data_IF_718845726207
#
_entry.id   IF_718845726207
#
_cell.length_a   1.000
_cell.length_b   1.000
_cell.length_c   1.000
_cell.angle_alpha   90.00
_cell.angle_beta   90.00
_cell.angle_gamma   90.00
#
_symmetry.space_group_name_H-M   'P 1'
#
loop_
_entity.id
_entity.type
_entity.pdbx_description
1 polymer ?
#
# COMPACT_ATOMS: atom_id res chain seq x y z
N UNK A 1 1.42 2.59 -24.13
CA UNK A 1 0.77 2.33 -22.76
C UNK A 1 -0.16 3.33 -22.09
N UNK A 2 -1.72 2.47 -21.72
CA UNK A 2 -2.56 3.38 -21.91
C UNK A 2 -2.73 4.33 -20.40
N UNK A 3 -2.19 5.46 -20.33
CA UNK A 3 -2.84 5.98 -18.89
C UNK A 3 -4.12 5.96 -18.26
N UNK A 4 -4.69 5.11 -18.10
CA UNK A 4 -5.80 5.04 -17.55
C UNK A 4 -6.00 5.99 -16.27
N UNK A 5 -7.16 6.80 -16.76
CA UNK A 5 -6.90 7.80 -15.29
C UNK A 5 -7.41 6.91 -13.70
N UNK A 6 -6.84 8.08 -12.95
CA UNK A 6 -7.77 7.35 -11.29
C UNK A 6 -8.31 8.29 -11.06
N UNK A 7 -9.21 7.61 -10.58
CA UNK A 7 -10.82 8.22 -10.63
C UNK A 7 -10.57 8.92 -8.91
N UNK A 8 -10.16 7.55 -8.26
CA UNK A 8 -9.80 7.51 -6.61
C UNK A 8 -8.59 7.36 -5.92
N UNK A 9 -8.52 8.18 -5.19
CA UNK A 9 -6.80 8.16 -4.37
C UNK A 9 -7.18 7.95 -2.95
N UNK A 10 -7.32 7.05 -2.30
CA UNK A 10 -7.55 6.51 -0.87
C UNK A 10 -6.00 6.07 -0.31
N UNK A 11 -6.26 6.79 1.47
CA UNK A 11 -5.19 6.48 2.37
C UNK A 11 -5.96 6.37 3.62
N UNK A 12 -5.62 5.14 4.52
CA UNK A 12 -5.89 4.83 5.72
C UNK A 12 -5.60 6.45 6.77
N UNK A 13 -6.16 7.00 7.25
CA UNK A 13 -6.25 7.76 8.85
C UNK A 13 -4.94 7.31 9.48
N UNK A 14 -4.73 6.25 10.00
CA UNK A 14 -3.22 5.76 10.31
C UNK A 14 -1.90 5.71 9.56
N UNK A 15 -1.85 5.83 8.05
CA UNK A 15 -1.20 5.63 6.91
C UNK A 15 -0.74 7.29 7.17
N UNK A 16 -1.80 8.07 6.42
CA UNK A 16 -1.55 9.53 6.52
C UNK A 16 -0.92 10.42 7.99
N UNK A 17 -1.76 9.91 8.97
CA UNK A 17 -1.02 10.47 10.31
C UNK A 17 0.40 10.16 10.51
N UNK A 18 1.01 8.68 10.32
CA UNK A 18 2.41 8.35 10.31
C UNK A 18 3.22 9.32 8.90
N UNK A 19 3.06 9.15 8.16
CA UNK A 19 3.47 9.83 6.84
C UNK A 19 3.52 11.66 7.96
N UNK A 20 2.67 12.30 7.99
CA UNK A 20 2.71 13.23 8.36
C UNK A 20 3.74 13.53 9.47
N UNK A 21 3.83 12.92 10.92
CA UNK A 21 4.14 12.49 11.77
C UNK A 21 6.10 12.43 11.43
N UNK A 22 6.54 11.47 10.67
CA UNK A 22 7.67 11.40 10.08
C UNK A 22 8.07 12.90 9.22
N UNK A 23 7.42 13.22 8.60
CA UNK A 23 7.81 14.78 7.93
C UNK A 23 7.71 15.61 8.53
N UNK A 24 7.51 15.83 9.81
CA UNK A 24 6.87 16.77 11.27
C UNK A 24 8.79 16.28 12.20
N UNK A 25 8.78 14.79 12.62
CA UNK A 25 10.02 14.94 13.22
C UNK A 25 10.85 14.86 12.36
N UNK A 26 11.59 14.58 10.45
CA UNK A 26 12.38 14.78 9.98
C UNK A 26 13.10 15.69 10.52
N UNK A 27 14.47 16.36 10.36
CA UNK A 27 15.24 17.53 10.59
C UNK A 27 15.35 18.56 9.48
N UNK A 28 14.85 17.68 8.45
CA UNK A 28 14.71 18.52 6.56
C UNK A 28 13.63 17.84 5.86
N UNK A 29 14.30 17.90 4.50
CA UNK A 29 13.34 17.89 3.37
C UNK A 29 13.07 16.35 3.73
N UNK A 30 11.62 15.08 3.70
CA UNK A 30 12.25 14.29 3.46
C UNK A 30 11.24 13.95 1.68
N UNK A 31 11.66 12.56 1.70
CA UNK A 31 11.59 12.09 0.39
C UNK A 31 10.85 10.51 0.48
N UNK A 32 10.36 9.76 -0.11
CA UNK A 32 10.09 8.32 0.34
C UNK A 32 9.13 7.99 -1.19
N UNK A 33 8.88 6.37 -1.00
CA UNK A 33 7.65 5.83 -1.97
C UNK A 33 6.53 5.49 -1.35
N UNK A 34 5.84 5.78 -2.39
CA UNK A 34 4.29 4.82 -1.36
C UNK A 34 3.75 3.63 -2.78
N UNK A 35 3.61 2.72 -1.28
CA UNK A 35 3.31 1.40 -1.89
C UNK A 35 1.67 1.40 -1.59
N UNK A 36 1.02 0.37 -2.54
CA UNK A 36 -0.35 -0.26 -1.91
C UNK A 36 -0.69 -1.01 -3.74
N UNK A 37 -2.36 -0.90 -3.92
CA UNK A 37 -2.74 -1.54 -4.85
C UNK A 37 -3.71 -0.73 -5.91
N UNK A 38 -3.94 -0.97 -6.90
CA UNK A 38 -5.07 -0.37 -8.03
C UNK A 38 -6.29 -1.32 -7.85
N UNK A 39 -7.49 -1.12 -7.74
CA UNK A 39 -8.81 -2.00 -7.91
C UNK A 39 -9.52 -1.05 -8.67
N UNK A 40 -10.22 -2.12 -9.53
CA UNK A 40 -11.17 -2.26 -10.68
C UNK A 40 -12.14 -2.06 -10.36
N UNK A 41 -12.95 -1.09 -9.68
CA UNK A 41 -14.39 -1.13 -9.78
C UNK A 41 -15.33 -1.03 -10.52
N UNK A 42 -16.27 -1.63 -11.39
CA UNK A 42 -17.27 -1.92 -12.19
C UNK A 42 -18.56 -0.65 -11.41
N UNK A 43 -19.20 0.66 -11.25
CA UNK A 43 -20.10 1.44 -10.79
C UNK A 43 -21.23 0.28 -11.36
N UNK A 44 -22.65 -0.27 -10.85
CA UNK A 44 -23.59 -0.15 -10.99
C UNK A 44 -24.34 0.65 -11.39
N UNK A 45 -24.36 1.17 -12.48
CA UNK A 45 -24.98 2.89 -13.30
C UNK A 45 -26.27 2.21 -13.75
N UNK A 46 -27.74 1.92 -12.57
CA UNK A 46 -28.87 1.68 -13.07
C UNK A 46 -29.32 3.00 -14.03
N UNK A 47 -29.14 3.17 -15.10
CA UNK A 47 -29.96 4.58 -15.53
C UNK A 47 -31.37 4.31 -15.88
N UNK A 48 -32.35 4.97 -15.79
CA UNK A 48 -34.02 4.56 -16.31
C UNK A 48 -33.72 5.32 -17.20
N UNK A 49 -32.90 5.67 -18.12
CA UNK A 49 -33.05 6.18 -19.25
C UNK A 49 -33.04 5.81 -20.97
N UNK A 50 -33.67 5.47 -21.11
CA UNK A 50 -33.45 4.53 -22.48
C UNK A 50 -32.83 4.77 -23.79
N UNK A 51 -32.17 6.32 -23.29
CA UNK A 51 -31.83 6.62 -24.56
C UNK A 51 -30.36 7.55 -24.01
N UNK A 52 -29.02 6.51 -23.58
CA UNK A 52 -28.00 7.03 -23.98
C UNK A 52 -27.09 6.13 -23.15
N UNK A 53 -26.31 4.64 -23.72
CA UNK A 53 -25.84 3.44 -23.33
C UNK A 53 -24.57 4.11 -23.45
N UNK A 54 -24.45 5.09 -22.33
CA UNK A 54 -22.74 5.34 -21.28
C UNK A 54 -22.34 3.85 -20.66
N UNK A 55 -21.74 2.90 -21.53
CA UNK A 55 -20.69 1.97 -20.76
C UNK A 55 -20.75 2.71 -19.67
N UNK A 56 -20.23 2.21 -19.09
CA UNK A 56 -20.06 2.22 -16.95
C UNK A 56 -18.59 2.44 -17.42
N UNK A 57 -18.07 3.65 -17.20
CA UNK A 57 -16.65 3.85 -17.54
C UNK A 57 -16.03 3.01 -16.28
N UNK A 58 -14.99 2.27 -16.45
CA UNK A 58 -14.58 1.30 -15.63
C UNK A 58 -13.53 2.57 -14.48
N UNK A 59 -13.82 1.96 -13.07
CA UNK A 59 -13.49 3.50 -12.19
C UNK A 59 -12.21 2.79 -11.22
N UNK A 60 -10.91 3.89 -11.39
CA UNK A 60 -9.83 2.67 -10.90
C UNK A 60 -9.85 3.46 -9.81
N UNK A 61 -9.27 2.88 -8.33
CA UNK A 61 -9.47 3.60 -7.21
C UNK A 61 -7.56 2.84 -7.06
N UNK A 62 -6.87 3.93 -6.45
CA UNK A 62 -5.90 3.73 -5.81
C UNK A 62 -5.69 3.98 -4.17
N UNK A 63 -4.91 2.69 -4.06
CA UNK A 63 -5.50 2.77 -2.49
C UNK A 63 -3.37 2.39 -1.54
N UNK A 64 -2.97 3.82 -1.59
CA UNK A 64 -2.13 3.68 -0.34
C UNK A 64 -1.84 3.05 0.77
N UNK A 65 -1.20 1.66 1.20
CA UNK A 65 -1.44 1.02 2.19
C UNK A 65 -0.31 1.38 3.32
N UNK A 66 1.06 1.49 2.81
CA UNK A 66 2.15 1.82 3.46
C UNK A 66 3.53 3.04 2.52
N UNK A 67 4.33 2.98 3.42
CA UNK A 67 5.26 3.97 2.23
C UNK A 67 6.55 3.80 2.98
N UNK A 68 7.59 4.01 2.42
CA UNK A 68 9.17 4.23 2.69
C UNK A 68 9.69 5.33 3.10
N UNK A 69 10.40 5.78 4.05
CA UNK A 69 10.50 7.31 4.00
C UNK A 69 11.99 7.09 4.20
N UNK A 70 13.33 7.57 3.80
CA UNK A 70 14.38 7.96 3.95
C UNK A 70 14.67 9.82 3.86
N UNK A 71 16.06 9.93 4.44
CA UNK A 71 16.65 11.26 4.11
C UNK A 71 17.11 11.79 2.91
N UNK A 72 17.54 12.72 2.76
CA UNK A 72 17.66 13.08 1.40
C UNK A 72 18.76 12.43 0.48
N UNK A 73 18.74 11.93 -0.97
CA UNK A 73 19.77 11.01 -1.64
C UNK A 73 19.62 9.85 -1.84
N UNK A 74 18.80 9.21 -1.10
CA UNK A 74 19.09 7.96 -0.74
C UNK A 74 18.24 6.67 -2.00
N UNK A 75 17.01 7.34 -2.42
CA UNK A 75 16.39 6.39 -3.20
C UNK A 75 16.35 6.80 -4.75
N UNK A 76 16.94 7.70 -4.87
CA UNK A 76 17.25 8.30 -6.56
C UNK A 76 18.79 8.70 -6.81
N UNK A 77 18.92 8.06 -7.58
CA UNK A 77 19.98 8.62 -8.51
C UNK A 77 19.97 10.57 -8.48
N UNK A 78 21.32 11.26 -9.04
CA UNK A 78 20.98 12.96 -9.48
C UNK A 78 20.24 12.46 -10.74
N UNK A 79 20.31 12.04 -11.17
CA UNK A 79 19.82 11.67 -12.71
C UNK A 79 18.25 10.84 -12.66
N UNK A 80 17.31 10.99 -11.48
CA UNK A 80 16.42 10.44 -11.03
C UNK A 80 16.33 9.15 -11.04
N UNK A 81 16.78 8.36 -11.90
CA UNK A 81 16.64 6.91 -11.35
C UNK A 81 16.31 6.40 -10.32
N UNK A 82 15.23 5.34 -9.85
CA UNK A 82 15.24 4.71 -8.51
C UNK A 82 16.47 3.78 -8.88
N UNK A 83 17.15 3.91 -7.37
CA UNK A 83 17.84 2.80 -6.84
C UNK A 83 17.71 1.49 -6.99
N UNK A 84 18.97 0.16 -7.41
CA UNK A 84 18.39 -0.87 -7.72
C UNK A 84 18.15 -2.09 -6.64
N UNK A 85 18.55 -1.40 -5.41
CA UNK A 85 18.18 -1.85 -3.96
C UNK A 85 16.54 -1.98 -3.97
N UNK A 86 15.78 -1.26 -4.58
CA UNK A 86 14.41 -0.99 -4.24
C UNK A 86 13.22 -1.68 -5.32
N UNK A 87 14.18 -2.61 -6.67
CA UNK A 87 13.37 -3.10 -7.59
C UNK A 87 12.43 -4.32 -7.35
N UNK A 88 12.55 -4.81 -5.74
CA UNK A 88 11.58 -6.09 -5.39
C UNK A 88 10.23 -5.30 -4.60
N UNK A 89 10.08 -4.17 -4.61
CA UNK A 89 8.88 -3.27 -4.40
C UNK A 89 7.92 -3.15 -5.62
N UNK A 90 8.56 -3.26 -6.68
CA UNK A 90 8.04 -3.32 -7.94
C UNK A 90 6.70 -3.48 -8.20
N UNK A 91 6.37 -4.60 -7.48
CA UNK A 91 4.70 -5.14 -7.57
C UNK A 91 3.78 -4.65 -6.95
N UNK A 92 4.08 -3.50 -5.82
CA UNK A 92 3.64 -2.86 -4.88
C UNK A 92 3.42 -1.12 -4.83
N UNK A 93 4.57 -0.60 -6.31
CA UNK A 93 4.64 0.76 -6.02
C UNK A 93 4.03 1.76 -6.66
N UNK A 94 3.34 2.55 -6.06
CA UNK A 94 1.96 3.31 -6.38
C UNK A 94 2.54 4.95 -7.51
N UNK A 95 4.17 4.99 -6.77
CA UNK A 95 4.92 6.07 -6.68
C UNK A 95 5.71 6.33 -5.89
N UNK A 96 5.47 7.86 -5.39
CA UNK A 96 6.29 8.28 -4.51
C UNK A 96 5.84 9.91 -4.12
N UNK A 97 6.85 10.22 -2.78
CA UNK A 97 6.45 11.45 -2.25
C UNK A 97 7.08 12.79 -1.70
N UNK A 98 6.79 13.99 -1.70
CA UNK A 98 8.19 14.49 -1.32
C UNK A 98 7.46 15.98 -0.30
N UNK A 99 7.97 15.99 0.95
CA UNK A 99 7.79 16.74 1.63
C UNK A 99 8.70 17.70 1.79
N UNK A 100 8.40 19.15 1.43
CA UNK A 100 9.38 20.17 1.89
C UNK A 100 8.83 21.24 3.08
N UNK A 101 9.25 22.08 3.41
CA UNK A 101 9.30 22.86 4.46
C UNK A 101 9.37 24.16 4.21
N UNK A 102 8.20 25.06 4.58
CA UNK A 102 7.90 26.47 4.31
C UNK A 102 8.00 26.27 2.34
N UNK A 103 7.76 26.18 1.89
CA UNK A 103 7.13 25.73 0.30
C UNK A 103 5.74 26.20 -0.04
N UNK A 104 5.31 26.50 -1.31
CA UNK A 104 4.69 26.55 -2.12
C UNK A 104 4.12 25.38 -2.41
N UNK A 105 3.03 24.46 -2.30
CA UNK A 105 1.98 23.33 -2.55
C UNK A 105 2.31 23.43 -4.76
N UNK A 106 3.18 23.56 -5.11
CA UNK A 106 3.67 23.43 -6.73
C UNK A 106 4.39 22.85 -6.63
N UNK A 107 4.22 21.34 -7.90
CA UNK A 107 5.55 20.95 -8.33
C UNK A 107 6.78 21.88 -8.72
N UNK A 108 8.12 21.36 -8.86
CA UNK A 108 9.51 21.24 -8.96
C UNK A 108 10.28 20.93 -9.96
N UNK A 109 11.29 21.46 -11.41
CA UNK A 109 11.39 21.08 -11.93
C UNK A 109 11.93 19.28 -11.44
N UNK A 110 12.57 18.94 -10.65
CA UNK A 110 13.30 18.08 -10.29
C UNK A 110 11.91 16.82 -9.66
N UNK A 111 11.17 17.67 -9.12
CA UNK A 111 10.18 16.36 -9.14
C UNK A 111 9.16 15.31 -10.16
N UNK A 112 9.12 16.50 -11.22
CA UNK A 112 8.39 16.49 -12.69
C UNK A 112 9.71 15.62 -13.15
N UNK A 113 11.19 15.63 -13.10
CA UNK A 113 11.82 14.83 -13.20
C UNK A 113 11.88 13.17 -13.32
N UNK A 114 11.65 13.47 -11.54
CA UNK A 114 11.67 11.50 -11.10
C UNK A 114 10.17 11.22 -11.87
N UNK A 115 9.48 12.12 -11.30
CA UNK A 115 8.32 11.16 -11.12
C UNK A 115 8.50 10.25 -13.13
N UNK A 116 8.39 11.67 -14.00
CA UNK A 116 8.83 10.95 -15.35
C UNK A 116 9.55 9.63 -15.30
N UNK A 117 10.75 9.63 -14.58
CA UNK A 117 11.77 8.53 -14.57
C UNK A 117 11.12 7.02 -14.24
N UNK A 118 10.48 7.53 -13.71
CA UNK A 118 9.81 6.50 -12.42
C UNK A 118 8.59 5.63 -13.35
N UNK A 119 7.80 6.60 -14.47
CA UNK A 119 6.52 5.87 -14.25
C UNK A 119 6.81 5.57 -15.81
N UNK A 120 8.17 5.80 -16.47
CA UNK A 120 8.44 5.44 -18.23
C UNK A 120 9.01 4.01 -17.95
N UNK A 121 9.70 3.46 -16.29
CA UNK A 121 9.90 2.16 -16.30
C UNK A 121 8.95 1.26 -15.93
N UNK A 122 8.86 0.39 -17.07
CA UNK A 122 7.92 -0.65 -17.26
C UNK A 122 8.06 -1.81 -16.15
N UNK A 123 9.29 -2.36 -15.94
CA UNK A 123 9.75 -2.90 -14.49
C UNK A 123 9.02 -2.68 -13.36
N UNK A 124 8.45 -1.53 -12.96
CA UNK A 124 7.69 -1.09 -11.91
C UNK A 124 6.36 -0.94 -12.29
N UNK A 125 5.67 -1.66 -13.06
CA UNK A 125 4.14 -1.69 -13.11
C UNK A 125 3.31 -2.75 -12.45
N UNK A 126 2.32 -2.14 -11.84
CA UNK A 126 1.43 -2.59 -11.04
C UNK A 126 0.45 -3.14 -11.67
N UNK A 127 -0.06 -4.93 -11.28
CA UNK A 127 -1.26 -5.38 -12.29
C UNK A 127 -2.54 -4.59 -11.01
N UNK A 128 -3.51 -3.99 -11.86
CA UNK A 128 -5.07 -3.88 -11.70
C UNK A 128 -5.38 -4.83 -11.12
N UNK A 129 -5.84 -5.31 -9.57
CA UNK A 129 -6.89 -6.25 -9.29
C UNK A 129 -8.11 -5.83 -9.52
N UNK A 130 -8.63 -7.48 -9.78
CA UNK A 130 -10.12 -6.99 -10.33
C UNK A 130 -10.30 -6.82 -11.42
N UNK A 131 -9.99 -6.22 -12.65
CA UNK A 131 -9.91 -6.24 -13.74
C UNK A 131 -10.17 -7.36 -14.74
N UNK A 132 -11.23 -7.60 -15.93
CA UNK A 132 -11.04 -8.44 -16.38
C UNK A 132 -9.99 -8.55 -17.77
N UNK A 133 -9.36 -7.60 -17.64
CA UNK A 133 -8.32 -7.76 -18.70
C UNK A 133 -7.28 -7.63 -17.73
N UNK A 134 -5.75 -8.15 -17.83
CA UNK A 134 -4.56 -8.36 -17.06
C UNK A 134 -3.88 -6.82 -17.40
N UNK A 135 -4.58 -5.70 -16.91
CA UNK A 135 -4.18 -4.67 -16.96
C UNK A 135 -3.24 -4.18 -16.19
N UNK A 136 -2.39 -3.60 -16.59
CA UNK A 136 -0.85 -3.29 -15.76
C UNK A 136 -0.66 -1.86 -15.79
N UNK A 137 -0.53 -0.97 -14.90
CA UNK A 137 -0.32 0.67 -14.84
C UNK A 137 0.80 0.87 -14.39
N UNK A 138 2.14 1.70 -14.95
CA UNK A 138 3.20 2.39 -14.29
C UNK A 138 2.93 2.70 -12.95
N UNK A 139 4.07 3.37 -11.98
CA UNK A 139 4.01 4.20 -11.21
C UNK A 139 3.52 5.48 -11.27
N UNK A 140 2.69 6.03 -10.85
CA UNK A 140 1.84 7.37 -11.62
C UNK A 140 1.59 8.58 -10.38
N UNK A 141 1.53 8.17 -9.21
CA UNK A 141 0.73 8.78 -8.17
C UNK A 141 2.45 9.44 -7.50
N UNK A 142 2.18 11.11 -7.39
CA UNK A 142 2.88 11.80 -6.71
C UNK A 142 2.00 12.84 -5.33
N UNK A 143 2.77 12.65 -4.16
CA UNK A 143 1.71 13.28 -3.01
C UNK A 143 2.88 13.96 -2.46
N UNK A 144 2.34 15.66 -2.91
CA UNK A 144 3.43 16.98 -2.09
C UNK A 144 2.83 16.67 -0.83
N UNK A 145 3.78 16.90 0.38
CA UNK A 145 3.81 17.44 1.64
C UNK A 145 4.16 18.88 1.87
N UNK A 146 3.69 19.60 2.18
CA UNK A 146 4.40 21.21 3.05
C UNK A 146 4.01 21.78 4.31
N UNK A 147 4.76 22.52 4.71
CA UNK A 147 4.27 23.68 5.66
C UNK A 147 3.96 25.18 5.18
N UNK A 148 3.21 25.63 5.79
CA UNK A 148 3.26 27.10 5.27
C UNK A 148 4.64 28.09 5.68
N UNK A 149 4.62 28.90 5.37
CA UNK A 149 5.65 30.09 5.80
C UNK A 149 5.74 30.81 6.90
N UNK A 150 4.24 31.03 6.93
CA UNK A 150 3.51 31.68 7.82
C UNK A 150 3.09 30.88 9.42
N UNK A 151 3.22 31.52 10.65
CA UNK A 151 2.89 31.42 11.65
C UNK A 151 3.97 30.17 12.34
N UNK A 152 3.72 30.19 13.95
CA UNK A 152 5.03 29.55 14.80
C UNK A 152 3.93 28.93 15.79
N UNK A 153 2.91 29.78 16.09
CA UNK A 153 1.72 29.29 16.78
C UNK A 153 0.80 28.19 16.18
N UNK A 154 0.56 27.80 15.04
CA UNK A 154 -0.55 26.93 14.38
C UNK A 154 0.58 26.47 13.44
N UNK A 155 0.80 25.05 13.59
CA UNK A 155 1.06 23.93 12.69
C UNK A 155 0.10 23.70 12.10
N UNK A 156 0.53 24.17 10.39
CA UNK A 156 -0.66 23.57 9.57
C UNK A 156 0.56 22.87 8.45
N UNK A 157 -0.25 21.01 8.09
CA UNK A 157 0.06 20.70 7.57
C UNK A 157 -0.78 20.39 5.41
N UNK A 158 0.08 20.90 4.98
CA UNK A 158 -0.85 20.85 3.60
C UNK A 158 -0.52 20.20 2.91
N UNK A 159 -1.07 19.30 2.00
CA UNK A 159 -0.92 18.15 0.97
C UNK A 159 -1.55 18.42 0.22
N UNK A 160 -1.09 17.68 -1.21
CA UNK A 160 -1.86 17.58 -2.43
C UNK A 160 -1.33 16.53 -3.06
N UNK A 161 -2.20 15.61 -4.00
CA UNK A 161 -1.63 14.40 -4.49
C UNK A 161 -1.96 14.96 -6.13
N UNK A 162 -1.40 14.33 -6.64
CA UNK A 162 -1.17 14.00 -8.17
C UNK A 162 -1.32 12.89 -8.86
N UNK A 163 -1.79 12.78 -10.19
CA UNK A 163 -1.69 12.04 -10.50
C UNK A 163 -0.74 11.99 -12.11
N UNK A 164 0.37 11.59 -12.28
CA UNK A 164 1.03 11.80 -13.99
C UNK A 164 0.90 10.79 -14.95
N UNK A 165 0.07 11.29 -15.90
CA UNK A 165 0.43 10.74 -17.59
C UNK A 165 1.29 11.04 -18.21
N UNK A 166 1.63 9.94 -18.63
CA UNK A 166 3.09 9.69 -19.24
C UNK A 166 2.41 10.57 -21.07
N UNK A 167 1.74 9.94 -20.90
CA UNK A 167 0.91 10.47 -22.77
C UNK A 167 1.23 12.02 -23.14
N UNK A 168 0.75 12.72 -22.02
CA UNK A 168 0.63 14.13 -21.61
C UNK A 168 1.87 15.06 -21.05
N UNK A 169 2.44 13.97 -20.62
CA UNK A 169 3.34 15.21 -19.79
C UNK A 169 2.89 15.83 -18.27
N UNK A 170 1.70 15.46 -18.10
CA UNK A 170 0.96 16.47 -17.52
C UNK A 170 0.86 16.16 -16.06
N UNK A 171 0.93 16.72 -14.79
CA UNK A 171 0.71 16.33 -13.56
C UNK A 171 -1.24 16.68 -13.22
N UNK A 172 -2.09 15.50 -12.76
CA UNK A 172 -3.69 15.85 -12.61
C UNK A 172 -3.74 15.96 -11.53
N UNK A 173 -4.32 16.80 -10.12
CA UNK A 173 -4.45 16.75 -9.49
C UNK A 173 -5.60 15.59 -8.68
N UNK A 174 -5.67 14.94 -7.60
CA UNK A 174 -6.44 14.08 -7.32
C UNK A 174 -6.96 14.45 -6.15
N UNK A 175 -8.41 14.19 -5.73
CA UNK A 175 -8.81 14.08 -4.64
C UNK A 175 -8.07 12.96 -3.72
N UNK A 176 -7.70 13.21 -2.71
CA UNK A 176 -7.22 11.89 -1.20
C UNK A 176 -8.07 11.59 -0.35
N UNK A 177 -9.09 10.80 -0.38
CA UNK A 177 -9.98 9.93 0.85
C UNK A 177 -9.25 9.85 1.77
N UNK A 178 -9.22 9.66 2.73
CA UNK A 178 -9.10 9.36 4.08
C UNK A 178 -9.42 8.51 4.86
N UNK A 179 -9.70 7.42 4.81
CA UNK A 179 -10.60 6.28 5.07
C UNK A 179 -10.63 6.65 6.56
N UNK A 180 -12.05 6.85 7.16
CA UNK A 180 -12.34 6.60 8.32
C UNK A 180 -13.43 6.00 8.90
N UNK A 181 -13.94 5.49 10.32
CA UNK A 181 -15.48 5.21 10.54
C UNK A 181 -16.27 5.59 10.74
N UNK A 182 -16.52 7.02 9.77
CA UNK A 182 -17.56 7.72 9.30
C UNK A 182 -18.91 7.29 8.55
N UNK A 183 -20.10 7.72 8.73
CA UNK A 183 -21.19 6.92 7.88
C UNK A 183 -20.72 6.65 6.23
N UNK A 184 -19.49 7.74 5.74
CA UNK A 184 -19.25 8.07 4.13
C UNK A 184 -18.52 6.85 3.64
N UNK A 185 -17.58 6.05 5.24
CA UNK A 185 -16.96 4.84 4.49
C UNK A 185 -17.47 3.67 5.19
N UNK A 186 -18.52 3.95 5.15
CA UNK A 186 -19.30 2.22 6.04
C UNK A 186 -19.60 0.93 5.14
N UNK A 187 -19.77 1.50 3.75
CA UNK A 187 -19.08 0.63 2.16
C UNK A 187 -18.23 -0.51 2.59
N UNK A 188 -16.91 0.40 2.79
CA UNK A 188 -15.82 -0.19 2.80
C UNK A 188 -15.34 -1.13 3.85
N UNK A 189 -16.49 -1.45 5.15
CA UNK A 189 -16.83 -2.50 6.42
C UNK A 189 -17.34 -2.99 5.55
N UNK A 190 -18.52 -2.89 4.92
CA UNK A 190 -19.17 -4.39 4.73
C UNK A 190 -19.08 -5.05 3.66
N UNK A 191 -18.01 -4.51 2.82
CA UNK A 191 -16.77 -4.86 2.03
C UNK A 191 -16.13 -6.11 2.64
N UNK A 192 -16.14 -7.19 3.02
CA UNK A 192 -14.94 -7.91 3.66
C UNK A 192 -13.96 -8.49 2.69
N UNK A 193 -13.30 -6.91 2.38
CA UNK A 193 -12.37 -7.00 1.10
C UNK A 193 -11.04 -7.45 2.23
N UNK A 194 -9.98 -7.72 2.08
CA UNK A 194 -8.79 -7.18 2.68
C UNK A 194 -8.61 -6.30 1.87
N UNK A 195 -7.96 -5.08 2.59
CA UNK A 195 -7.13 -3.84 1.67
C UNK A 195 -5.67 -4.14 2.10
N UNK A 196 -5.07 -5.31 2.64
CA UNK A 196 -3.97 -5.55 2.13
C UNK A 196 -3.83 -7.29 1.37
N UNK A 197 -2.75 -7.21 0.54
CA UNK A 197 -2.74 -8.40 -0.11
C UNK A 197 -2.55 -9.31 0.72
N UNK A 198 -2.88 -10.85 1.07
CA UNK A 198 -2.16 -11.66 1.34
C UNK A 198 -0.48 -12.15 1.13
N UNK A 199 0.08 -12.00 1.87
CA UNK A 199 1.56 -12.42 2.25
C UNK A 199 1.61 -13.48 0.73
N UNK A 200 2.85 -13.21 0.28
CA UNK A 200 3.30 -13.94 -0.82
C UNK A 200 3.58 -15.57 -0.88
N UNK A 201 2.39 -16.44 -0.01
CA UNK A 201 2.53 -17.43 -0.19
C UNK A 201 2.51 -18.31 -1.13
N UNK A 202 3.98 -18.98 -1.45
CA UNK A 202 4.17 -19.54 -2.71
C UNK A 202 3.03 -20.77 -2.71
N UNK A 203 1.62 -21.07 -3.14
CA UNK A 203 0.72 -21.92 -2.30
C UNK A 203 0.77 -22.49 -4.26
N UNK A 204 1.68 -23.17 -4.86
CA UNK A 204 1.31 -23.60 -5.87
C UNK A 204 -0.66 -24.59 -5.53
N UNK A 205 -1.21 -23.51 -6.17
CA UNK A 205 -2.64 -23.84 -6.65
C UNK A 205 -2.55 -25.05 -7.97
N UNK A 206 -3.03 -26.11 -7.48
CA UNK A 206 -3.24 -26.67 -8.63
C UNK A 206 -3.78 -26.33 -9.94
N UNK A 207 -2.26 -25.95 -10.86
CA UNK A 207 -3.04 -25.69 -11.92
C UNK A 207 -4.08 -26.24 -12.83
N UNK A 208 -4.80 -25.38 -13.36
CA UNK A 208 -6.09 -26.66 -14.45
C UNK A 208 -5.99 -27.41 -15.11
N UNK A 209 -4.31 -28.32 -15.09
CA UNK A 209 -3.94 -29.23 -16.37
C UNK A 209 -3.44 -30.25 -15.64
N UNK A 210 -3.99 -30.51 -14.35
CA UNK A 210 -3.44 -31.76 -13.85
C UNK A 210 -4.34 -32.77 -14.31
N UNK A 211 -3.90 -33.99 -15.29
CA UNK A 211 -4.29 -34.75 -15.92
C UNK A 211 -2.35 -35.85 -16.47
N UNK A 212 -2.84 -35.90 -15.01
CA UNK A 212 -0.97 -36.85 -15.85
C UNK A 212 -1.17 -37.80 -13.89
N UNK A 213 -1.41 -38.92 -14.24
CA UNK A 213 -1.73 -40.18 -12.98
C UNK A 213 -0.21 -40.53 -12.86
N UNK A 214 0.27 -39.89 -11.72
CA UNK A 214 1.66 -40.58 -11.33
C UNK A 214 1.34 -40.67 -9.68
N UNK A 215 0.90 -42.33 -9.36
CA UNK A 215 0.11 -42.43 -8.13
C UNK A 215 0.37 -42.64 -6.74
N UNK A 216 1.34 -42.35 -5.94
CA UNK A 216 2.11 -43.02 -5.21
C UNK A 216 3.20 -41.80 -4.51
N UNK A 217 4.14 -41.10 -4.82
CA UNK A 217 5.47 -40.44 -4.45
C UNK A 217 4.62 -39.00 -4.34
N UNK A 218 3.95 -38.46 -5.04
CA UNK A 218 3.80 -37.24 -5.29
C UNK A 218 2.76 -36.74 -4.02
N UNK A 219 1.53 -37.59 -3.75
CA UNK A 219 0.96 -37.30 -3.10
C UNK A 219 1.28 -37.22 -1.63
N UNK A 220 2.20 -37.85 -0.81
CA UNK A 220 3.40 -37.43 0.39
C UNK A 220 3.97 -36.32 0.33
N UNK A 221 4.45 -35.66 -0.67
CA UNK A 221 5.43 -34.52 -0.84
C UNK A 221 3.89 -33.18 -0.66
N UNK A 222 3.06 -33.29 -1.83
CA UNK A 222 1.52 -32.41 -1.65
C UNK A 222 0.94 -32.23 -0.27
N UNK A 223 0.86 -33.41 0.57
CA UNK A 223 0.41 -33.11 1.51
C UNK A 223 1.54 -32.79 2.52
N UNK A 224 2.81 -33.27 2.76
CA UNK A 224 3.73 -32.43 3.15
C UNK A 224 3.59 -31.07 3.36
N UNK A 225 3.94 -30.81 2.01
CA UNK A 225 3.61 -29.38 1.79
C UNK A 225 2.53 -28.26 2.60
N UNK A 226 1.26 -29.01 2.20
CA UNK A 226 -0.32 -28.50 2.12
C UNK A 226 0.08 -28.63 4.36
N UNK A 227 0.29 -29.39 4.82
CA UNK A 227 0.62 -29.80 6.36
C UNK A 227 0.94 -28.50 6.43
N UNK A 228 2.51 -28.01 6.38
CA UNK A 228 3.04 -26.65 6.35
C UNK A 228 2.77 -25.64 6.12
N UNK A 229 2.28 -25.80 5.03
CA UNK A 229 0.91 -24.24 4.60
C UNK A 229 -0.03 -24.10 6.09
N UNK A 230 -0.76 -25.40 5.92
CA UNK A 230 -1.53 -25.18 7.15
C UNK A 230 -1.31 -24.88 8.68
N UNK A 231 -0.02 -25.18 8.76
CA UNK A 231 0.76 -25.04 9.83
C UNK A 231 1.25 -23.49 10.13
N UNK A 232 1.60 -23.27 9.19
CA UNK A 232 1.61 -21.64 8.88
C UNK A 232 1.07 -20.68 8.94
N UNK A 233 -0.42 -21.07 8.61
CA UNK A 233 -1.72 -20.43 8.43
C UNK A 233 -2.29 -20.63 10.01
N UNK A 234 -1.95 -21.50 10.65
CA UNK A 234 -2.26 -21.49 12.07
C UNK A 234 -1.70 -20.75 13.25
N UNK A 235 -0.41 -20.69 12.79
CA UNK A 235 0.69 -19.70 13.47
C UNK A 235 0.62 -18.31 13.17
N UNK A 236 0.37 -17.74 12.17
CA UNK A 236 -0.64 -16.77 11.72
C UNK A 236 -1.94 -15.89 12.16
N UNK A 237 -2.77 -17.02 12.41
CA UNK A 237 -4.73 -16.92 12.94
C UNK A 237 -3.80 -17.07 14.37
N UNK A 238 -3.18 -17.17 15.32
CA UNK A 238 -2.94 -17.15 16.96
C UNK A 238 -3.78 -18.52 16.68
N UNK A 239 -3.88 -19.55 16.39
CA UNK A 239 -4.87 -20.68 16.60
C UNK A 239 -6.42 -20.36 16.67
N UNK A 240 -6.59 -19.47 16.13
CA UNK A 240 -8.18 -19.74 14.97
C UNK A 240 -8.02 -20.39 13.76
N UNK A 241 -8.50 -21.37 13.81
CA UNK A 241 -8.69 -22.16 12.47
C UNK A 241 -9.68 -22.03 11.82
N UNK A 242 -9.19 -22.13 10.13
CA UNK A 242 -10.07 -21.65 9.53
C UNK A 242 -11.39 -22.21 9.15
N UNK A 243 -11.23 -23.25 10.00
CA UNK A 243 -12.77 -24.24 9.48
C UNK A 243 -13.49 -24.18 10.94
N UNK A 244 -13.04 -22.79 12.09
CA UNK A 244 -14.12 -21.72 12.53
C UNK A 244 -14.69 -21.04 12.27
N UNK A 245 -13.58 -20.29 11.03
CA UNK A 245 -14.38 -19.22 10.05
C UNK A 245 -15.18 -19.52 9.56
N UNK A 246 -15.37 -20.71 8.48
CA UNK A 246 -16.44 -21.08 8.13
C UNK A 246 -17.84 -21.17 8.54
N UNK A 247 -18.07 -21.55 10.32
CA UNK A 247 -18.79 -21.69 11.26
C UNK A 247 -19.50 -20.30 11.17
N UNK A 248 -18.38 -19.59 11.42
CA UNK A 248 -19.26 -17.71 11.52
C UNK A 248 -20.19 -17.20 10.34
N UNK A 249 -19.96 -18.34 8.99
CA UNK A 249 -20.47 -17.68 7.63
C UNK A 249 -21.47 -18.87 7.32
N UNK A 250 -22.25 -19.77 8.16
CA UNK A 250 -23.12 -20.50 8.05
C UNK A 250 -24.47 -20.73 8.30
N UNK A 251 -25.20 -21.45 8.27
CA UNK A 251 -26.72 -21.17 8.22
C UNK A 251 -27.06 -21.51 10.20
N UNK A 252 -25.94 -22.12 10.89
CA UNK A 252 -25.63 -22.84 12.25
C UNK A 252 -25.59 -21.80 13.18
N UNK A 253 -26.64 -21.16 13.29
CA UNK A 253 -26.74 -19.90 13.79
C UNK A 253 -27.02 -19.68 15.32
N UNK A 254 -26.66 -20.59 16.13
CA UNK A 254 -26.51 -20.81 17.76
C UNK A 254 -25.56 -19.58 18.57
N UNK A 255 -24.12 -20.08 18.41
CA UNK A 255 -23.30 -19.41 18.75
C UNK A 255 -22.30 -18.25 18.43
N UNK A 256 -22.87 -18.06 17.18
CA UNK A 256 -22.22 -16.53 16.46
C UNK A 256 -21.57 -15.32 17.68
N UNK A 257 -22.50 -14.94 18.47
CA UNK A 257 -21.91 -13.88 19.13
C UNK A 257 -20.14 -14.30 20.19
N UNK A 258 -20.24 -15.50 20.74
CA UNK A 258 -19.53 -16.06 21.28
C UNK A 258 -18.00 -16.21 20.58
N UNK A 259 -18.44 -17.15 19.46
CA UNK A 259 -16.99 -16.98 18.37
C UNK A 259 -16.61 -15.90 17.61
N UNK A 260 -17.76 -14.96 17.58
CA UNK A 260 -16.82 -13.67 16.96
C UNK A 260 -16.08 -13.07 18.47
N UNK A 261 -16.66 -12.85 19.53
CA UNK A 261 -16.26 -12.68 20.77
C UNK A 261 -14.82 -12.92 20.66
N UNK A 262 -14.60 -14.06 20.77
CA UNK A 262 -13.37 -14.91 20.57
C UNK A 262 -12.44 -14.51 19.41
N UNK A 263 -12.71 -14.00 18.27
CA UNK A 263 -12.40 -13.95 17.19
C UNK A 263 -11.35 -12.39 17.06
N UNK A 264 -12.61 -11.49 17.63
CA UNK A 264 -11.69 -9.99 18.44
C UNK A 264 -10.67 -10.24 19.05
N UNK A 265 -11.29 -11.06 20.40
CA UNK A 265 -9.95 -11.03 21.43
C UNK A 265 -8.39 -10.98 20.98
N UNK A 266 -8.49 -12.44 19.87
CA UNK A 266 -7.01 -13.08 19.48
C UNK A 266 -6.60 -11.74 18.45
N UNK A 267 -7.74 -11.40 17.49
CA UNK A 267 -7.28 -10.14 16.91
C UNK A 267 -6.31 -8.96 17.38
N UNK A 268 -6.93 -8.70 18.74
CA UNK A 268 -6.69 -7.30 19.92
C UNK A 268 -5.22 -8.44 20.23
N UNK A 269 -5.19 -9.52 20.69
CA UNK A 269 -4.34 -10.19 21.10
C UNK A 269 -2.77 -10.02 20.20
N UNK A 270 -3.08 -10.23 18.61
CA UNK A 270 -2.23 -10.14 17.40
C UNK A 270 -1.49 -9.15 17.55
N UNK A 271 -2.16 -7.86 17.77
CA UNK A 271 -1.88 -6.86 17.32
C UNK A 271 -1.31 -5.84 18.72
N UNK A 272 -1.14 -6.71 19.85
CA UNK A 272 -0.98 -5.72 21.09
C UNK A 272 0.86 -6.72 20.81
N UNK A 273 0.81 -8.39 20.65
CA UNK A 273 2.30 -8.98 20.05
C UNK A 273 3.10 -7.94 18.98
N UNK A 274 2.20 -7.61 17.60
CA UNK A 274 2.55 -6.72 16.72
C UNK A 274 3.37 -5.49 17.26
N UNK A 275 2.10 -4.50 18.37
CA UNK A 275 2.96 -3.68 18.24
C UNK A 275 3.89 -3.41 19.53
N UNK A 276 4.45 -4.76 20.33
CA UNK A 276 5.42 -5.10 20.97
C UNK A 276 6.76 -5.19 19.85
N UNK A 277 6.75 -6.14 18.80
CA UNK A 277 7.59 -5.59 17.90
C UNK A 277 7.75 -4.69 17.26
N UNK A 278 6.93 -4.23 16.95
CA UNK A 278 7.31 -2.92 15.89
C UNK A 278 7.81 -1.96 16.95
N UNK A 279 7.81 -2.17 18.04
CA UNK A 279 8.61 -1.09 19.37
C UNK A 279 9.71 -1.46 19.62
N UNK A 280 9.92 -2.68 19.69
CA UNK A 280 11.50 -3.04 19.66
C UNK A 280 12.24 -3.29 18.34
N UNK A 281 11.54 -3.49 17.29
CA UNK A 281 12.12 -2.99 15.89
C UNK A 281 12.89 -1.42 15.99
N UNK A 282 11.97 -0.53 16.27
CA UNK A 282 11.87 0.92 16.19
C UNK A 282 13.47 1.21 16.66
N UNK A 283 12.55 0.42 18.34
CA UNK A 283 14.36 0.94 18.93
C UNK A 283 15.64 0.64 18.47
N UNK A 284 15.78 -0.98 17.36
CA UNK A 284 17.18 -1.13 16.84
C UNK A 284 17.03 0.15 15.75
N UNK A 285 16.53 0.31 15.01
CA UNK A 285 16.91 1.12 13.77
C UNK A 285 16.97 2.29 14.03
N UNK A 286 16.55 3.02 15.51
CA UNK A 286 17.01 4.50 16.36
C UNK A 286 18.58 4.24 16.49
N UNK A 287 18.99 3.00 17.01
CA UNK A 287 20.10 3.04 17.39
C UNK A 287 21.12 2.78 17.08
N UNK A 288 20.68 2.25 15.51
CA UNK A 288 21.87 2.01 13.89
C UNK A 288 21.75 3.69 12.93
N UNK A 289 20.27 4.33 13.02
CA UNK A 289 20.71 5.28 12.50
C UNK A 289 21.61 6.44 13.60
N UNK A 290 21.77 6.22 14.84
CA UNK A 290 22.59 7.22 15.74
C UNK A 290 24.07 6.53 15.49
N UNK A 291 24.42 5.41 15.45
CA UNK A 291 25.56 4.51 15.41
C UNK A 291 26.40 5.73 13.81
N UNK A 292 25.56 5.23 12.91
CA UNK A 292 25.55 5.67 11.15
C UNK A 292 25.95 7.00 11.35
N UNK A 293 24.98 8.21 11.90
CA UNK A 293 25.02 9.49 11.96
C UNK A 293 26.63 9.73 12.74
N UNK A 294 26.89 9.31 14.07
CA UNK A 294 28.31 9.36 14.59
C UNK A 294 29.18 8.88 13.60
N UNK A 295 29.38 7.68 12.67
CA UNK A 295 30.03 7.54 11.79
C UNK A 295 30.25 8.46 10.64
N UNK A 296 29.02 9.03 10.12
CA UNK A 296 29.03 10.75 9.13
C UNK A 296 30.02 11.93 9.74
N UNK A 297 29.65 11.78 11.08
CA UNK A 297 30.30 12.74 11.74
C UNK A 297 32.03 13.04 11.95
N UNK A 298 32.26 11.27 12.08
CA UNK A 298 33.82 11.23 11.94
C UNK A 298 34.06 11.36 10.36
N UNK A 299 33.43 11.13 9.45
CA UNK A 299 34.29 11.11 8.54
C UNK A 299 34.22 12.30 7.98
N UNK A 300 33.41 13.01 8.21
CA UNK A 300 33.36 14.52 7.95
C UNK A 300 34.20 15.27 8.43
N UNK A 301 35.08 14.93 9.36
CA UNK A 301 36.01 15.41 10.32
C UNK A 301 35.53 16.99 11.18
N UNK A 302 33.96 16.59 11.65
CA UNK A 302 33.17 17.39 12.39
C UNK A 302 32.87 16.74 13.80
N UNK A 303 34.41 15.42 14.21
CA UNK A 303 34.71 15.32 15.37
C UNK A 303 36.01 15.53 16.02
#
# INVERSE_FOLDING_TARGET
MDDLPIQKLQISGPTLASLLQRFSSSPGDLHGLLLGHITHSTPSTLADDTITSTTPSPTLIATITSFLSAPSTSFFSPSGHLNPSFHNLSSTLLGWFSGRRRTPLRLSLRESSITWSLSSNIQHSIPVQNSPQCLTLSPCLFLLLTTPFQDQLIHTHEYKAFQFRISTGSFEPKTLDVVNIGPAFGGHYTNFCPSSPFPVMVCEWRGLNSMVEDENNQRLRTTRSFFKDQKELDLVAEGFEIGRLSRLIGPEFSNYRADLEDLYNKMLAKLDGLARMVEKSSARVLEQENHNMKLRCKVAGLE
#
